data_IF_571284670326
#
_entry.id   IF_571284670326
#
_cell.length_a   1.000
_cell.length_b   1.000
_cell.length_c   1.000
_cell.angle_alpha   90.00
_cell.angle_beta   90.00
_cell.angle_gamma   90.00
#
_symmetry.space_group_name_H-M   'P 1'
#
loop_
_entity.id
_entity.type
_entity.pdbx_description
1 polymer ?
#
# COMPACT_ATOMS: atom_id res chain seq x y z
N UNK A 1 -21.56 19.99 8.03
CA UNK A 1 -20.86 18.94 6.91
C UNK A 1 -19.66 19.29 7.52
N UNK A 2 -18.80 18.58 8.11
CA UNK A 2 -17.36 18.67 9.11
C UNK A 2 -16.62 17.77 7.67
N UNK A 3 -16.43 18.28 6.53
CA UNK A 3 -15.17 17.57 5.97
C UNK A 3 -14.17 17.14 6.83
N UNK A 4 -14.17 15.75 7.02
CA UNK A 4 -12.65 15.65 7.39
C UNK A 4 -11.52 15.52 6.92
N UNK A 5 -11.13 16.64 6.69
CA UNK A 5 -9.99 17.18 6.34
C UNK A 5 -9.33 16.02 7.01
N UNK A 6 -8.86 15.17 6.06
CA UNK A 6 -7.80 14.02 6.69
C UNK A 6 -6.62 15.20 6.56
N UNK A 7 -5.91 15.29 7.41
CA UNK A 7 -4.90 16.04 7.50
C UNK A 7 -3.62 15.70 6.68
N UNK A 8 -3.60 16.67 6.36
CA UNK A 8 -2.75 16.68 4.82
C UNK A 8 -1.20 16.86 5.68
N UNK A 9 -0.85 14.99 5.60
CA UNK A 9 0.24 14.91 6.15
C UNK A 9 1.22 15.90 5.86
N UNK A 10 1.84 16.43 6.94
CA UNK A 10 2.79 17.56 6.55
C UNK A 10 3.87 17.25 6.01
N UNK A 11 4.33 17.70 4.85
CA UNK A 11 5.52 16.93 3.74
C UNK A 11 6.85 16.90 4.74
N UNK A 12 6.87 17.52 5.87
CA UNK A 12 7.83 17.50 6.97
C UNK A 12 7.47 16.52 8.44
N UNK A 13 6.33 16.32 8.25
CA UNK A 13 6.21 14.70 9.14
C UNK A 13 7.15 13.50 9.08
N UNK A 14 7.19 12.84 10.21
CA UNK A 14 8.35 12.00 9.86
C UNK A 14 7.84 10.36 9.61
N UNK A 15 6.47 10.11 10.02
CA UNK A 15 5.60 9.04 9.35
C UNK A 15 5.29 9.45 7.49
N UNK A 16 4.82 10.81 7.45
CA UNK A 16 5.16 11.02 5.76
C UNK A 16 6.24 10.53 5.32
N UNK A 17 7.45 11.80 5.86
CA UNK A 17 8.99 10.66 4.79
C UNK A 17 9.33 9.52 5.17
N UNK A 18 9.06 9.29 6.38
CA UNK A 18 9.05 7.59 6.46
C UNK A 18 8.16 6.48 5.05
N UNK A 19 7.12 6.80 5.28
CA UNK A 19 6.22 6.47 3.97
C UNK A 19 6.76 6.56 2.40
N UNK A 20 6.80 7.99 1.98
CA UNK A 20 7.56 8.00 0.99
C UNK A 20 8.67 7.02 0.79
N UNK A 21 9.16 7.15 1.45
CA UNK A 21 10.81 6.28 1.71
C UNK A 21 10.57 5.38 1.20
N UNK A 22 9.84 4.81 1.96
CA UNK A 22 9.50 3.34 1.92
C UNK A 22 9.07 2.86 0.35
N UNK A 23 7.81 3.91 -0.40
CA UNK A 23 7.30 4.00 -1.74
C UNK A 23 8.35 4.01 -2.60
N UNK A 24 9.16 4.66 -2.05
CA UNK A 24 10.60 5.35 -3.38
C UNK A 24 11.93 3.95 -3.45
N UNK A 25 11.70 3.36 -2.17
CA UNK A 25 12.16 2.16 -1.85
C UNK A 25 12.32 0.86 -2.84
N UNK A 26 10.69 0.11 -2.97
CA UNK A 26 9.88 -0.42 -3.48
C UNK A 26 9.58 -0.29 -5.08
N UNK A 27 9.61 0.93 -5.08
CA UNK A 27 9.51 1.13 -7.17
C UNK A 27 10.70 1.26 -7.51
N UNK A 28 11.96 1.39 -6.52
CA UNK A 28 13.25 1.12 -7.48
C UNK A 28 13.58 -0.42 -7.41
N UNK A 29 12.94 -1.23 -6.35
CA UNK A 29 13.15 -2.68 -6.40
C UNK A 29 12.46 -3.28 -7.57
N UNK A 30 10.99 -2.85 -7.32
CA UNK A 30 10.44 -3.34 -8.55
C UNK A 30 10.88 -2.93 -10.20
N UNK A 31 11.94 -1.66 -9.89
CA UNK A 31 12.66 -0.97 -10.85
C UNK A 31 13.81 -2.20 -11.48
N UNK A 32 14.32 -2.54 -10.83
CA UNK A 32 15.34 -3.63 -11.32
C UNK A 32 14.83 -5.07 -11.63
N UNK A 33 13.53 -5.48 -11.39
CA UNK A 33 13.04 -6.24 -11.43
C UNK A 33 12.45 -6.63 -12.83
N UNK A 34 12.42 -5.07 -13.23
CA UNK A 34 11.56 -5.28 -14.74
C UNK A 34 10.34 -5.39 -14.75
N UNK A 35 9.57 -5.39 -13.27
CA UNK A 35 7.73 -4.73 -13.43
C UNK A 35 7.94 -3.32 -13.15
N UNK A 36 6.43 -3.28 -13.53
CA UNK A 36 6.09 -1.98 -13.97
C UNK A 36 5.70 -1.37 -12.86
N UNK A 37 5.55 0.31 -12.37
CA UNK A 37 4.97 0.67 -11.52
C UNK A 37 3.59 1.26 -12.05
N UNK A 38 2.34 1.99 -10.47
CA UNK A 38 1.49 2.39 -10.98
C UNK A 38 1.63 3.78 -11.91
N UNK A 39 2.95 4.50 -11.55
CA UNK A 39 2.86 5.63 -12.06
C UNK A 39 3.38 5.44 -13.67
N UNK A 40 3.72 4.51 -14.05
CA UNK A 40 3.90 4.26 -15.48
C UNK A 40 2.69 4.01 -16.60
N UNK A 41 1.36 4.35 -15.58
CA UNK A 41 -0.11 3.75 -16.22
C UNK A 41 -0.53 5.18 -16.39
N UNK A 42 -1.73 5.13 -17.35
CA UNK A 42 -2.74 6.76 -17.31
C UNK A 42 -3.33 6.21 -15.71
N UNK A 43 -3.42 7.14 -14.53
CA UNK A 43 -4.45 7.63 -13.33
C UNK A 43 -6.24 7.02 -13.97
N UNK A 44 -6.20 5.53 -12.23
CA UNK A 44 -8.00 5.47 -13.01
C UNK A 44 -7.99 3.98 -14.83
N UNK A 45 -6.45 3.54 -15.37
CA UNK A 45 -6.03 2.81 -16.76
C UNK A 45 -6.55 1.25 -16.26
N UNK A 46 -7.04 0.63 -16.40
CA UNK A 46 -7.26 -0.89 -15.66
C UNK A 46 -6.10 -1.80 -15.32
N UNK A 47 -5.05 -0.90 -16.30
CA UNK A 47 -3.54 -1.31 -16.01
C UNK A 47 -3.13 -1.01 -14.50
N UNK A 48 -3.35 0.61 -14.38
CA UNK A 48 -3.08 1.29 -13.15
C UNK A 48 -3.36 0.51 -11.82
N UNK A 49 -5.04 0.14 -12.46
CA UNK A 49 -5.57 -0.78 -11.12
C UNK A 49 -4.45 -1.90 -10.72
N UNK A 50 -4.48 -2.66 -12.04
CA UNK A 50 -3.64 -4.23 -11.76
C UNK A 50 -2.13 -3.62 -11.15
N UNK A 51 -1.41 -2.73 -11.45
CA UNK A 51 -0.07 -2.41 -10.40
C UNK A 51 -0.16 -1.57 -9.83
N UNK A 52 -1.35 -0.95 -9.19
CA UNK A 52 -1.36 0.12 -7.60
C UNK A 52 -1.54 -1.49 -6.42
N UNK A 53 -2.20 -2.87 -7.32
CA UNK A 53 -2.76 -3.87 -6.08
C UNK A 53 -1.14 -4.90 -6.23
N UNK A 54 -0.59 -4.79 -6.90
CA UNK A 54 1.12 -5.63 -6.66
C UNK A 54 1.55 -4.69 -6.49
N UNK A 55 1.90 -3.40 -6.32
CA UNK A 55 2.79 -2.30 -5.64
C UNK A 55 2.39 -2.55 -3.97
N UNK A 56 1.14 -1.88 -3.78
CA UNK A 56 0.43 -2.63 -2.57
C UNK A 56 1.17 -4.06 -1.58
N UNK A 57 0.90 -5.09 -2.93
CA UNK A 57 1.42 -5.99 -1.66
C UNK A 57 3.10 -6.11 -1.70
N UNK A 58 3.78 -5.60 -2.41
CA UNK A 58 5.36 -5.65 -2.30
C UNK A 58 5.47 -4.67 -0.94
N UNK A 59 4.72 -3.37 -1.00
CA UNK A 59 4.54 -2.49 0.54
C UNK A 59 4.59 -3.60 1.38
N UNK A 60 3.50 -4.34 1.55
CA UNK A 60 3.26 -4.98 2.51
C UNK A 60 3.67 -6.19 3.29
N UNK A 61 4.05 -7.21 1.90
CA UNK A 61 5.49 -7.84 2.12
C UNK A 61 6.83 -7.13 2.76
N UNK A 62 7.29 -6.10 2.48
CA UNK A 62 8.20 -5.40 2.54
C UNK A 62 7.83 -5.40 4.61
N UNK A 63 7.07 -4.48 5.22
CA UNK A 63 6.16 -4.33 5.90
C UNK A 63 6.05 -5.51 7.50
N UNK A 64 5.62 -6.46 6.93
CA UNK A 64 5.43 -7.80 7.15
C UNK A 64 6.42 -8.96 7.48
N UNK A 65 7.57 -8.85 6.19
CA UNK A 65 8.60 -10.04 6.26
C UNK A 65 8.12 -11.28 5.52
N UNK A 66 8.93 -11.88 4.96
CA UNK A 66 8.69 -13.15 4.09
C UNK A 66 7.97 -14.40 5.00
N UNK A 67 7.38 -13.79 6.16
CA UNK A 67 6.32 -14.86 7.11
C UNK A 67 5.48 -15.15 6.09
N UNK A 68 5.63 -16.51 5.80
CA UNK A 68 4.91 -17.29 4.58
C UNK A 68 3.53 -17.26 5.26
N UNK A 69 2.73 -16.52 4.37
CA UNK A 69 0.73 -17.31 4.11
C UNK A 69 0.38 -17.43 5.64
N UNK A 70 0.85 -16.54 6.75
CA UNK A 70 -0.52 -16.93 8.05
C UNK A 70 -1.89 -16.62 7.09
N UNK A 71 -2.54 -16.92 7.10
CA UNK A 71 -3.78 -17.26 7.33
C UNK A 71 -4.29 -15.96 8.39
N UNK A 72 -4.30 -14.92 7.47
CA UNK A 72 -4.79 -13.38 8.36
C UNK A 72 -6.80 -13.97 8.88
N UNK A 73 -6.49 -15.10 10.18
CA UNK A 73 -7.60 -15.47 10.64
C UNK A 73 -8.07 -14.32 11.20
N UNK A 74 -8.56 -13.32 10.49
CA UNK A 74 -9.42 -11.87 11.28
C UNK A 74 -10.81 -12.59 11.65
N UNK A 75 -10.66 -12.61 13.22
CA UNK A 75 -11.92 -13.04 13.67
C UNK A 75 -13.12 -12.36 13.35
N UNK A 76 -13.40 -12.93 12.43
CA UNK A 76 -15.04 -12.32 11.93
C UNK A 76 -15.50 -12.20 13.36
N UNK A 77 -15.95 -10.88 13.93
CA UNK A 77 -16.07 -10.84 15.13
C UNK A 77 -17.99 -11.99 15.17
N UNK A 78 -17.58 -12.64 16.28
CA UNK A 78 -19.14 -13.24 16.32
C UNK A 78 -20.25 -11.99 16.47
N UNK A 79 -21.07 -12.35 15.40
CA UNK A 79 -22.20 -10.86 15.63
C UNK A 79 -23.22 -11.68 16.65
N UNK A 80 -23.33 -10.99 18.06
CA UNK A 80 -24.44 -11.46 18.57
C UNK A 80 -25.75 -11.63 18.06
N UNK A 81 -26.07 -13.06 18.24
CA UNK A 81 -27.71 -13.42 17.41
C UNK A 81 -28.26 -13.32 18.79
N UNK A 82 -29.09 -11.94 19.09
CA UNK A 82 -30.45 -11.55 19.91
C UNK A 82 -31.01 -10.28 19.09
#
# INVERSE_FOLDING_TARGET
>A
MDKEQLPFLDSNDPHFQHARALSLSVGAIRRAQGKCSPNDFPVGSLEWHFAVEEFATDVLRVLMGDDDAQDVDLPLGERPLD
#
